data_IF_464046786217
#
_entry.id   IF_464046786217
#
_cell.length_a   1.000
_cell.length_b   1.000
_cell.length_c   1.000
_cell.angle_alpha   90.00
_cell.angle_beta   90.00
_cell.angle_gamma   90.00
#
_symmetry.space_group_name_H-M   'P 1'
#
loop_
_entity.id
_entity.type
_entity.pdbx_description
1 polymer ?
#
# COMPACT_ATOMS: atom_id res chain seq x y z
N UNK A 1 6.58 19.24 11.19
CA UNK A 1 5.55 19.02 9.76
C UNK A 1 5.66 19.53 8.40
N UNK A 2 6.35 21.10 8.17
CA UNK A 2 6.85 21.64 6.86
C UNK A 2 7.23 20.91 6.21
N UNK A 3 8.67 21.10 7.31
CA UNK A 3 9.70 19.92 6.34
C UNK A 3 9.40 18.28 5.76
N UNK A 4 8.60 17.83 6.15
CA UNK A 4 8.12 16.57 6.30
C UNK A 4 7.25 16.35 4.98
N UNK A 5 5.67 17.56 4.62
CA UNK A 5 5.39 18.16 4.12
C UNK A 5 5.99 18.18 2.64
N UNK A 6 7.17 19.09 2.68
CA UNK A 6 7.81 19.79 1.55
C UNK A 6 8.96 18.45 0.91
N UNK A 7 9.52 17.61 2.51
CA UNK A 7 9.45 16.49 1.09
C UNK A 7 8.83 15.35 0.63
N UNK A 8 7.51 15.25 1.54
CA UNK A 8 6.66 14.53 0.77
C UNK A 8 6.35 14.77 -1.09
N UNK A 9 6.33 16.50 -1.18
CA UNK A 9 6.36 17.37 -2.54
C UNK A 9 7.42 16.84 -3.27
N UNK A 10 8.42 17.09 -2.71
CA UNK A 10 9.78 16.73 -3.52
C UNK A 10 9.89 15.65 -3.90
N UNK A 11 9.39 14.41 -3.08
CA UNK A 11 9.73 13.16 -3.38
C UNK A 11 8.73 12.54 -4.79
N UNK A 12 7.17 13.06 -4.46
CA UNK A 12 6.25 13.08 -5.75
C UNK A 12 6.54 14.48 -6.94
N UNK A 13 7.25 15.19 -7.13
CA UNK A 13 8.00 16.14 -8.14
C UNK A 13 9.04 16.10 -8.25
N UNK A 14 9.79 14.74 -7.58
CA UNK A 14 11.02 13.93 -8.21
C UNK A 14 10.79 12.94 -9.17
N UNK A 15 9.72 12.14 -9.08
CA UNK A 15 9.11 11.26 -9.72
C UNK A 15 8.14 11.59 -11.04
N UNK A 16 7.74 13.18 -10.95
CA UNK A 16 7.20 13.68 -12.46
C UNK A 16 8.73 14.01 -13.23
N UNK A 17 9.93 14.27 -12.71
CA UNK A 17 10.78 14.59 -13.34
C UNK A 17 12.00 13.94 -13.82
N UNK A 18 11.13 12.71 -13.73
CA UNK A 18 12.01 11.18 -14.42
C UNK A 18 11.40 10.99 -15.45
N UNK A 19 12.36 11.45 -16.51
CA UNK A 19 12.06 11.70 -17.89
C UNK A 19 11.38 9.95 -18.04
N UNK A 20 11.65 9.21 -17.95
CA UNK A 20 11.16 7.61 -18.54
C UNK A 20 9.71 7.80 -17.61
N UNK A 21 9.04 8.36 -16.28
CA UNK A 21 8.12 8.05 -16.21
C UNK A 21 7.12 9.21 -17.20
N UNK A 22 7.64 10.62 -17.10
CA UNK A 22 6.91 11.33 -17.96
C UNK A 22 6.60 11.03 -19.67
N UNK A 23 7.57 10.37 -20.01
CA UNK A 23 7.82 9.60 -21.45
C UNK A 23 6.38 8.60 -21.43
N UNK A 24 6.09 7.91 -20.44
CA UNK A 24 5.06 7.29 -20.28
C UNK A 24 3.64 7.26 -19.56
N UNK A 25 3.66 8.39 -18.90
CA UNK A 25 2.67 9.42 -18.56
C UNK A 25 1.86 9.92 -19.56
N UNK A 26 2.99 10.76 -20.89
CA UNK A 26 2.39 11.31 -21.86
C UNK A 26 1.86 10.02 -23.16
N UNK A 27 2.17 8.67 -22.99
CA UNK A 27 1.88 7.66 -23.82
C UNK A 27 0.28 6.93 -23.70
N UNK A 28 0.48 7.04 -21.94
CA UNK A 28 -1.04 6.70 -21.54
C UNK A 28 -2.18 7.88 -21.59
N UNK A 29 -1.41 8.80 -21.71
CA UNK A 29 -2.82 10.09 -22.05
C UNK A 29 -2.81 9.87 -23.29
N UNK A 30 -1.94 9.79 -24.09
CA UNK A 30 -2.91 9.45 -25.58
C UNK A 30 -3.88 8.49 -25.40
N UNK A 31 -4.13 7.29 -24.51
CA UNK A 31 -5.28 6.29 -24.72
C UNK A 31 -6.53 6.80 -23.28
N UNK A 32 -7.29 7.53 -23.69
CA UNK A 32 -8.23 8.04 -22.70
C UNK A 32 -9.03 6.88 -21.65
N UNK A 33 -8.60 5.63 -21.92
CA UNK A 33 -9.53 5.03 -21.15
C UNK A 33 -8.69 4.18 -20.55
N UNK A 34 -7.22 4.38 -20.99
CA UNK A 34 -6.43 3.79 -19.40
C UNK A 34 -5.49 4.34 -18.76
N UNK A 35 -5.56 5.83 -18.86
CA UNK A 35 -4.62 6.69 -17.66
C UNK A 35 -5.36 6.40 -16.62
N UNK A 36 -5.28 5.34 -16.00
CA UNK A 36 -5.91 5.17 -14.19
C UNK A 36 -4.61 5.30 -13.71
N UNK A 37 -3.77 5.46 -13.84
CA UNK A 37 -2.92 5.93 -12.76
C UNK A 37 -2.53 7.51 -13.06
N UNK A 38 -2.12 7.86 -14.20
CA UNK A 38 -2.97 9.70 -13.83
C UNK A 38 -3.38 10.35 -13.48
N UNK A 39 -4.27 10.01 -13.36
CA UNK A 39 -5.81 10.10 -12.31
C UNK A 39 -5.65 9.92 -10.93
N UNK A 40 -4.44 9.41 -10.75
CA UNK A 40 -4.68 9.03 -9.17
C UNK A 40 -3.18 9.79 -8.73
N UNK A 41 -2.09 9.93 -9.83
CA UNK A 41 -1.27 10.67 -9.21
C UNK A 41 -1.75 11.92 -9.17
N UNK A 42 -2.26 12.58 -10.00
CA UNK A 42 -2.85 13.84 -9.85
C UNK A 42 -3.69 14.63 -8.81
N UNK A 43 -4.58 13.11 -8.82
CA UNK A 43 -5.49 13.01 -7.02
C UNK A 43 -4.46 13.64 -6.22
N UNK A 44 -3.23 12.50 -5.60
CA UNK A 44 -2.06 12.80 -5.04
C UNK A 44 -1.81 14.14 -4.92
N UNK A 45 -1.12 14.89 -5.79
CA UNK A 45 -0.82 16.20 -6.19
C UNK A 45 -1.66 16.84 -5.54
N UNK A 46 -2.51 16.67 -5.89
CA UNK A 46 -4.04 17.85 -5.93
C UNK A 46 -4.00 17.81 -4.18
N UNK A 47 -4.00 16.87 -3.25
CA UNK A 47 -4.14 16.25 -1.83
C UNK A 47 -3.26 16.90 -1.00
N UNK A 48 -1.94 17.32 -1.81
CA UNK A 48 -0.03 17.35 -1.65
C UNK A 48 -0.41 18.47 -1.18
N UNK A 49 -0.57 19.21 -2.28
CA UNK A 49 -1.16 21.18 -2.50
C UNK A 49 -1.71 21.58 -2.03
N UNK A 50 -3.37 20.77 -1.09
CA UNK A 50 -3.89 21.73 -0.61
C UNK A 50 -3.39 21.64 1.15
N UNK A 51 -3.01 20.25 1.54
CA UNK A 51 -2.70 20.11 2.64
C UNK A 51 -1.11 21.27 2.89
N UNK A 52 -0.87 21.86 2.12
CA UNK A 52 0.51 23.10 2.20
C UNK A 52 -0.20 24.23 2.52
N UNK A 53 -1.79 24.52 2.32
CA UNK A 53 -1.98 25.81 2.49
C UNK A 53 -3.35 25.96 3.35
N UNK A 54 -3.28 25.18 3.77
CA UNK A 54 -4.03 24.75 5.03
C UNK A 54 -3.40 24.94 6.61
N UNK A 55 -2.26 25.66 6.23
CA UNK A 55 -1.48 26.81 7.57
C UNK A 55 -2.09 28.37 7.96
N UNK A 56 -2.80 28.22 8.72
CA UNK A 56 -3.42 29.21 9.65
C UNK A 56 -2.71 30.55 9.19
N UNK A 57 -2.88 32.04 8.63
CA UNK A 57 -2.49 33.19 8.58
C UNK A 57 -2.98 33.52 9.84
N UNK A 58 -2.32 34.29 10.53
CA UNK A 58 -2.84 34.28 12.29
C UNK A 58 -3.78 35.49 11.96
N UNK A 59 -5.29 35.64 12.13
CA UNK A 59 -6.27 36.70 12.28
C UNK A 59 -6.40 37.41 13.85
N UNK A 60 -6.75 38.43 13.72
CA UNK A 60 -6.58 38.74 15.67
C UNK A 60 -8.14 38.37 15.83
N UNK A 61 -9.16 37.90 14.87
CA UNK A 61 -10.82 37.62 15.71
C UNK A 61 -11.18 36.62 15.65
N UNK A 62 -11.27 36.10 16.92
CA UNK A 62 -11.37 34.50 17.50
C UNK A 62 -12.39 34.06 17.09
N UNK A 63 -13.99 34.54 16.82
CA UNK A 63 -15.47 34.06 16.12
C UNK A 63 -14.59 33.55 14.84
N UNK A 64 -14.00 34.13 13.67
CA UNK A 64 -13.48 33.78 12.46
C UNK A 64 -12.45 33.05 12.85
N UNK A 65 -11.77 33.26 13.62
CA UNK A 65 -10.69 31.78 13.79
C UNK A 65 -11.41 30.35 13.90
N UNK A 66 -12.42 30.78 15.14
CA UNK A 66 -13.41 29.25 15.17
C UNK A 66 -13.67 28.29 14.41
N UNK A 67 -14.55 29.40 13.28
CA UNK A 67 -15.18 29.27 12.19
C UNK A 67 -14.31 28.34 11.12
N UNK A 68 -13.26 28.98 10.98
CA UNK A 68 -12.02 28.55 10.00
C UNK A 68 -10.88 27.40 10.50
N UNK A 69 -11.20 27.43 11.64
CA UNK A 69 -10.72 26.09 12.44
C UNK A 69 -11.68 24.93 11.89
N UNK A 70 -13.18 25.00 12.00
CA UNK A 70 -13.56 23.65 11.67
C UNK A 70 -13.74 23.37 10.49
N UNK A 71 -13.59 24.67 9.46
CA UNK A 71 -13.38 24.20 8.29
C UNK A 71 -12.22 23.62 7.56
N UNK A 72 -10.96 23.93 8.47
CA UNK A 72 -9.86 23.33 8.29
C UNK A 72 -9.82 21.69 8.62
N UNK A 73 -10.75 21.31 9.37
CA UNK A 73 -10.47 20.05 10.74
C UNK A 73 -11.40 18.93 9.76
N UNK A 74 -12.86 19.52 8.74
CA UNK A 74 -13.28 19.39 7.87
C UNK A 74 -12.72 18.76 6.69
N UNK A 75 -12.00 19.14 5.84
CA UNK A 75 -11.52 19.57 5.35
C UNK A 75 -10.01 18.16 5.02
N UNK A 76 -9.32 18.60 6.29
CA UNK A 76 -8.58 17.13 6.90
C UNK A 76 -9.27 16.06 6.79
N UNK A 77 -10.39 15.79 7.27
CA UNK A 77 -11.30 14.65 7.09
C UNK A 77 -11.14 14.11 6.04
N UNK A 78 -11.95 15.12 4.88
CA UNK A 78 -12.33 14.43 3.52
C UNK A 78 -10.92 14.09 3.31
N UNK A 79 -9.50 14.91 3.50
CA UNK A 79 -8.40 14.15 2.67
C UNK A 79 -7.30 13.34 3.43
N UNK A 80 -7.99 12.57 4.76
CA UNK A 80 -7.74 11.47 4.83
C UNK A 80 -8.53 10.52 4.32
N UNK A 81 -9.92 10.80 4.73
CA UNK A 81 -10.54 9.63 3.61
C UNK A 81 -10.50 9.30 2.04
N UNK A 82 -10.02 10.53 1.41
CA UNK A 82 -9.86 10.48 -0.50
C UNK A 82 -8.28 9.36 -0.19
N UNK A 83 -7.30 9.79 0.80
CA UNK A 83 -6.15 8.87 0.91
C UNK A 83 -6.51 7.42 0.86
N UNK A 84 -7.24 7.27 2.02
CA UNK A 84 -7.86 5.47 2.00
C UNK A 84 -8.48 5.38 1.11
N UNK A 85 -9.78 5.81 -0.09
CA UNK A 85 -9.97 5.50 -1.18
C UNK A 85 -9.21 5.19 -2.44
N UNK A 86 -7.77 6.00 -2.22
CA UNK A 86 -6.56 5.93 -3.01
C UNK A 86 -5.81 4.47 -3.39
N UNK A 87 -5.66 4.47 -1.81
CA UNK A 87 -5.58 2.99 -1.49
C UNK A 87 -6.43 1.94 -1.92
N UNK A 88 -7.58 2.24 -1.62
CA UNK A 88 -8.54 0.86 -2.38
C UNK A 88 -8.43 0.88 -3.55
N UNK A 89 -8.69 2.21 -4.45
CA UNK A 89 -8.03 2.15 -6.04
C UNK A 89 -7.17 1.91 -6.25
N UNK A 90 -5.86 1.76 -5.97
CA UNK A 90 -4.46 1.29 -6.20
C UNK A 90 -4.57 -0.64 -5.77
N UNK A 91 -5.40 -0.92 -5.24
CA UNK A 91 -5.54 -2.23 -5.10
C UNK A 91 -4.98 -3.20 -6.79
N UNK A 92 -3.73 -3.58 -6.53
CA UNK A 92 -3.57 -4.44 -7.96
C UNK A 92 -4.06 -6.15 -7.39
N UNK A 93 -4.40 -6.53 -8.19
CA UNK A 93 -4.47 -8.41 -8.47
C UNK A 93 -3.16 -9.01 -8.75
N UNK A 94 -2.88 -9.87 -7.87
CA UNK A 94 -1.32 -10.02 -8.11
C UNK A 94 -0.75 -11.07 -8.87
N UNK A 95 -1.46 -10.75 -10.05
CA UNK A 95 -1.21 -10.99 -11.40
C UNK A 95 -0.03 -10.59 -12.78
N UNK A 96 0.65 -9.76 -12.39
CA UNK A 96 1.87 -9.34 -13.28
C UNK A 96 2.31 -8.34 -13.23
N UNK A 97 3.35 -8.14 -13.57
CA UNK A 97 4.84 -7.85 -14.17
C UNK A 97 4.80 -5.99 -14.90
N UNK A 98 5.96 -5.62 -14.29
CA UNK A 98 6.41 -4.25 -14.62
C UNK A 98 5.40 -3.19 -14.07
N UNK A 99 4.20 -3.11 -14.12
CA UNK A 99 2.76 -2.13 -13.73
C UNK A 99 2.99 -1.88 -11.93
N UNK A 100 3.59 -2.83 -11.40
CA UNK A 100 3.34 -2.80 -10.24
C UNK A 100 4.47 -1.80 -9.39
N UNK A 101 5.82 -1.68 -9.54
CA UNK A 101 6.68 -1.14 -8.95
C UNK A 101 6.45 0.53 -8.94
N UNK A 102 5.17 1.06 -9.98
CA UNK A 102 4.71 2.75 -9.76
C UNK A 102 3.90 2.42 -9.04
N UNK A 103 3.30 1.53 -8.95
CA UNK A 103 1.93 1.51 -8.00
C UNK A 103 2.09 1.84 -6.90
N UNK A 104 3.37 0.64 -6.71
CA UNK A 104 3.88 0.91 -5.40
C UNK A 104 4.57 2.14 -4.64
N UNK A 105 5.08 2.47 -5.46
CA UNK A 105 5.82 3.96 -5.36
C UNK A 105 4.33 4.82 -4.51
N UNK A 106 3.46 4.74 -5.49
CA UNK A 106 2.45 5.47 -5.30
C UNK A 106 1.33 5.13 -3.84
N UNK A 107 1.69 3.88 -3.70
CA UNK A 107 0.97 3.11 -2.44
C UNK A 107 2.16 3.84 -1.19
N UNK A 108 3.51 4.05 -1.39
CA UNK A 108 4.07 4.11 -0.23
C UNK A 108 4.11 5.81 0.22
N UNK A 109 4.23 6.65 -1.03
CA UNK A 109 3.91 7.96 -0.85
C UNK A 109 2.11 8.31 0.25
N UNK A 110 1.01 7.41 -0.46
CA UNK A 110 -0.11 7.78 0.45
C UNK A 110 0.05 7.06 1.77
N UNK A 111 0.92 6.07 1.95
CA UNK A 111 0.79 5.71 3.31
C UNK A 111 1.81 6.18 3.77
N UNK A 112 2.85 7.19 3.70
CA UNK A 112 4.05 8.11 4.35
C UNK A 112 2.88 8.97 4.66
N UNK A 113 2.13 9.70 4.00
CA UNK A 113 0.99 10.81 4.21
C UNK A 113 0.12 10.45 5.33
N UNK A 114 -0.26 9.74 5.11
CA UNK A 114 -1.18 8.95 6.47
C UNK A 114 -0.55 8.63 7.28
N UNK A 115 0.65 8.12 7.81
CA UNK A 115 1.69 8.37 8.74
C UNK A 115 1.61 9.80 9.28
N UNK A 116 2.22 10.89 8.34
CA UNK A 116 2.41 12.16 9.16
C UNK A 116 1.31 12.66 9.79
N UNK A 117 -0.25 12.59 8.97
CA UNK A 117 -1.57 12.77 9.76
C UNK A 117 -1.49 11.96 11.20
N UNK A 118 -1.05 11.02 11.44
CA UNK A 118 -0.60 10.01 12.82
C UNK A 118 0.32 10.69 13.26
N UNK A 119 1.43 10.56 12.79
CA UNK A 119 3.08 10.85 14.05
C UNK A 119 2.40 12.34 13.99
N UNK A 120 1.87 13.40 13.44
CA UNK A 120 1.08 15.21 14.35
C UNK A 120 0.24 14.89 14.65
N UNK A 121 -0.62 13.51 15.11
CA UNK A 121 -1.93 13.98 15.89
C UNK A 121 -3.12 14.77 15.17
N UNK A 122 -3.05 14.47 13.97
CA UNK A 122 -3.82 14.93 12.96
C UNK A 122 -5.11 13.77 12.72
N UNK A 123 -4.86 12.69 13.15
CA UNK A 123 -5.82 11.85 13.08
C UNK A 123 -5.45 10.77 14.17
N UNK A 124 -6.49 11.04 15.12
CA UNK A 124 -6.44 9.53 16.36
C UNK A 124 -5.78 8.63 16.13
N UNK A 125 -5.37 7.61 17.14
CA UNK A 125 -5.53 6.17 16.82
C UNK A 125 -6.87 5.48 16.64
N UNK A 126 -7.62 6.05 17.03
CA UNK A 126 -9.13 5.29 17.04
C UNK A 126 -9.97 5.58 15.69
N UNK A 127 -9.90 6.89 15.52
CA UNK A 127 -10.57 7.21 13.95
C UNK A 127 -9.39 6.61 12.54
N UNK A 128 -7.80 6.24 12.64
CA UNK A 128 -7.36 5.34 11.82
C UNK A 128 -7.80 4.39 12.38
N UNK A 129 -8.15 3.21 12.94
CA UNK A 129 -8.16 2.10 13.48
C UNK A 129 -9.71 1.83 12.33
N UNK A 130 -10.72 2.66 12.42
CA UNK A 130 -12.01 2.85 11.81
C UNK A 130 -11.89 2.93 10.51
N UNK A 131 -11.08 3.60 10.05
CA UNK A 131 -10.50 4.34 8.56
C UNK A 131 -9.94 3.02 7.64
N UNK A 132 -8.91 2.42 8.65
CA UNK A 132 -8.05 1.19 8.36
C UNK A 132 -9.63 -0.35 8.40
N UNK A 133 -9.93 -0.11 9.82
CA UNK A 133 -11.88 -1.31 9.25
C UNK A 133 -12.25 -1.36 7.88
N UNK A 134 -12.92 0.11 7.95
CA UNK A 134 -13.95 0.90 6.99
C UNK A 134 -13.74 -0.01 5.62
N UNK A 135 -12.57 0.33 5.37
CA UNK A 135 -11.55 0.14 3.88
C UNK A 135 -10.74 -1.36 3.75
N UNK A 136 -10.85 -2.05 4.64
CA UNK A 136 -9.97 -3.35 4.74
C UNK A 136 -8.38 -3.14 4.43
N UNK A 137 -7.92 -1.58 4.71
CA UNK A 137 -6.04 -1.32 4.34
C UNK A 137 -5.26 -2.40 5.03
N UNK A 138 -5.74 -2.80 5.96
CA UNK A 138 -4.64 -3.82 6.60
C UNK A 138 -4.21 -4.48 6.15
N UNK A 139 -4.82 -5.62 4.79
CA UNK A 139 -4.80 -5.87 3.96
C UNK A 139 -4.15 -5.35 2.69
N UNK A 140 -3.94 -4.48 2.27
CA UNK A 140 -3.45 -3.68 1.24
C UNK A 140 -1.63 -3.47 1.74
N UNK A 141 -1.82 -3.07 3.11
CA UNK A 141 -0.56 -2.73 4.14
C UNK A 141 0.04 -4.11 3.49
N UNK A 142 -0.30 -4.83 4.25
CA UNK A 142 0.07 -6.64 3.57
C UNK A 142 0.72 -6.59 2.58
N UNK A 143 -0.41 -6.52 1.72
CA UNK A 143 0.59 -6.52 0.33
C UNK A 143 1.30 -5.76 -0.16
N UNK A 144 1.26 -4.52 0.04
CA UNK A 144 2.42 -3.36 -0.63
C UNK A 144 3.70 -3.98 0.31
N UNK A 145 3.62 -4.12 1.54
CA UNK A 145 5.32 -4.55 1.79
C UNK A 145 5.31 -5.83 1.67
N UNK A 146 4.82 -6.75 1.73
CA UNK A 146 5.28 -8.07 0.59
C UNK A 146 5.74 -8.10 -0.91
N UNK A 147 5.28 -7.28 -1.33
CA UNK A 147 6.00 -6.88 -2.94
C UNK A 147 7.19 -5.99 -3.16
N UNK A 148 7.04 -5.27 -1.78
CA UNK A 148 8.15 -4.13 -1.89
C UNK A 148 9.29 -5.10 -1.73
N UNK A 149 9.25 -6.00 -0.83
CA UNK A 149 10.28 -6.86 -0.28
C UNK A 149 10.41 -7.91 -1.08
N UNK A 150 9.46 -8.30 -2.08
CA UNK A 150 9.84 -9.02 -3.08
C UNK A 150 10.67 -8.78 -4.16
N UNK A 151 10.53 -7.40 -4.31
CA UNK A 151 10.96 -6.63 -5.53
C UNK A 151 12.39 -6.20 -5.15
N UNK A 152 12.73 -6.10 -3.82
CA UNK A 152 13.81 -5.67 -3.63
C UNK A 152 14.89 -6.91 -3.45
N UNK A 153 14.58 -8.07 -3.28
CA UNK A 153 14.58 -9.43 -3.37
C UNK A 153 14.93 -10.08 -4.82
N UNK A 154 14.71 -9.50 -5.81
CA UNK A 154 14.57 -9.31 -7.39
C UNK A 154 15.90 -9.60 -7.27
N UNK A 155 17.38 -8.76 -6.75
CA UNK A 155 18.58 -8.36 -6.95
C UNK A 155 19.57 -9.33 -5.93
N UNK A 156 18.65 -10.21 -5.21
CA UNK A 156 19.39 -11.48 -4.55
C UNK A 156 18.64 -12.78 -4.23
N UNK A 157 19.32 -13.93 -4.43
CA UNK A 157 18.68 -15.28 -4.11
C UNK A 157 18.59 -15.40 -2.58
N UNK A 158 17.47 -14.70 -2.09
CA UNK A 158 17.57 -14.75 -0.53
C UNK A 158 15.67 -15.51 -0.43
N UNK A 159 14.89 -16.26 0.26
CA UNK A 159 14.01 -16.52 0.43
C UNK A 159 13.42 -15.26 1.27
N UNK A 160 12.05 -15.47 0.86
CA UNK A 160 11.29 -14.48 1.49
C UNK A 160 10.76 -14.57 3.20
N UNK A 161 11.13 -13.42 4.09
CA UNK A 161 11.22 -14.08 5.23
C UNK A 161 9.70 -14.36 5.46
N UNK A 162 9.57 -15.61 6.21
CA UNK A 162 8.16 -16.21 6.15
C UNK A 162 7.28 -15.56 7.37
N UNK A 163 8.53 -14.74 8.42
CA UNK A 163 7.55 -14.52 10.04
C UNK A 163 6.96 -13.06 9.32
N UNK A 164 6.33 -12.00 9.08
CA UNK A 164 5.78 -11.06 9.21
C UNK A 164 6.40 -9.70 10.59
N UNK A 165 6.88 -10.69 11.87
CA UNK A 165 7.49 -10.46 12.79
C UNK A 165 8.84 -9.62 12.55
N UNK A 166 9.98 -10.94 11.50
CA UNK A 166 11.19 -10.74 10.90
C UNK A 166 10.87 -9.60 10.16
N UNK A 167 9.69 -9.54 9.04
CA UNK A 167 9.30 -8.18 8.23
C UNK A 167 9.70 -6.79 8.63
N UNK A 168 8.76 -6.85 9.44
CA UNK A 168 8.28 -5.30 9.77
C UNK A 168 9.51 -5.00 10.76
N UNK A 169 10.28 -6.03 11.79
CA UNK A 169 12.09 -5.69 11.77
C UNK A 169 12.66 -5.09 10.89
N UNK A 170 12.92 -5.92 9.68
CA UNK A 170 13.76 -5.48 8.58
C UNK A 170 12.58 -4.46 8.25
N UNK A 171 12.27 -3.99 8.02
CA UNK A 171 11.32 -2.56 7.58
C UNK A 171 11.42 -1.41 8.69
N UNK A 172 12.34 -1.50 9.42
CA UNK A 172 12.91 -0.55 10.48
C UNK A 172 12.74 1.10 10.01
N UNK A 173 12.98 1.19 8.91
CA UNK A 173 13.10 2.65 8.36
C UNK A 173 11.66 2.98 7.74
N UNK A 174 10.73 2.63 7.54
CA UNK A 174 9.23 2.79 6.97
C UNK A 174 8.11 3.23 8.15
N UNK A 175 7.52 4.10 7.37
CA UNK A 175 6.35 4.69 8.48
C UNK A 175 5.61 3.93 8.60
N UNK A 176 5.40 2.64 7.81
CA UNK A 176 3.97 1.59 8.38
C UNK A 176 4.43 1.06 9.95
N UNK A 177 5.51 0.66 10.29
CA UNK A 177 6.05 -0.02 11.18
C UNK A 177 4.77 1.06 12.49
N UNK A 178 5.56 2.04 12.63
CA UNK A 178 5.12 3.12 13.72
C UNK A 178 3.28 3.29 13.40
N UNK A 179 2.66 3.24 12.13
CA UNK A 179 1.51 3.01 12.29
C UNK A 179 0.81 1.62 12.53
N UNK A 180 1.14 0.95 12.54
CA UNK A 180 0.99 -0.70 12.88
C UNK A 180 1.11 -0.61 14.42
N UNK A 181 2.20 -0.06 14.99
CA UNK A 181 2.38 0.08 16.56
C UNK A 181 1.08 0.99 17.28
N UNK A 182 0.88 1.97 16.98
CA UNK A 182 -0.06 3.49 16.94
C UNK A 182 -1.32 2.54 16.61
N UNK A 183 -1.67 1.60 15.96
CA UNK A 183 -2.99 0.93 15.74
C UNK A 183 -3.16 -0.18 17.22
N UNK A 184 -2.13 -0.88 17.60
CA UNK A 184 -2.06 -2.22 18.41
C UNK A 184 -2.02 -3.36 18.52
N UNK A 185 -2.04 -4.42 18.88
CA UNK A 185 -1.66 -5.77 19.09
C UNK A 185 -2.47 -6.48 18.22
N UNK A 186 -3.77 -6.15 18.07
CA UNK A 186 -5.16 -6.39 17.10
C UNK A 186 -4.77 -6.37 15.58
N UNK A 187 -4.14 -5.16 15.01
CA UNK A 187 -3.79 -4.84 13.58
C UNK A 187 -2.67 -5.44 13.45
N UNK A 188 -1.43 -5.58 14.39
CA UNK A 188 -0.87 -6.51 14.07
C UNK A 188 -0.67 -7.89 13.79
N UNK A 189 -1.42 -8.67 14.83
CA UNK A 189 -2.15 -9.79 14.19
C UNK A 189 -2.53 -10.22 13.16
N UNK A 190 -3.30 -9.09 12.57
CA UNK A 190 -4.42 -8.86 11.40
C UNK A 190 -3.50 -9.19 10.47
N UNK A 191 -2.21 -8.00 10.34
CA UNK A 191 -1.44 -7.52 9.28
C UNK A 191 -0.81 -9.00 9.37
N UNK A 192 -0.07 -9.73 10.18
CA UNK A 192 1.18 -10.70 10.75
C UNK A 192 0.40 -11.93 9.52
N UNK A 193 -1.26 -12.05 9.69
CA UNK A 193 -2.12 -13.05 9.39
C UNK A 193 -2.25 -12.86 7.51
N UNK A 194 -2.36 -11.50 7.39
CA UNK A 194 -1.99 -11.36 5.88
C UNK A 194 -0.92 -11.26 5.34
N UNK A 195 0.14 -11.31 5.70
CA UNK A 195 1.52 -11.14 5.44
C UNK A 195 1.69 -12.79 4.97
N UNK A 196 1.73 -13.45 6.06
CA UNK A 196 1.56 -14.77 6.06
C UNK A 196 0.58 -15.50 4.56
N UNK A 197 -0.17 -15.10 5.33
CA UNK A 197 -1.54 -15.89 3.46
C UNK A 197 -0.41 -15.37 2.29
N UNK A 198 0.19 -14.12 1.94
CA UNK A 198 0.83 -13.51 0.50
C UNK A 198 1.80 -14.25 0.35
N UNK A 199 2.59 -14.53 1.46
CA UNK A 199 3.72 -15.68 1.59
C UNK A 199 3.46 -17.10 0.94
N UNK A 200 2.59 -17.44 2.19
CA UNK A 200 2.14 -19.10 1.44
C UNK A 200 1.73 -19.07 0.21
N UNK A 201 0.67 -18.17 -0.41
CA UNK A 201 0.18 -18.11 -1.79
C UNK A 201 1.54 -17.94 -3.06
N UNK A 202 1.89 -17.11 -2.67
CA UNK A 202 3.44 -16.92 -3.36
C UNK A 202 4.38 -18.18 -3.60
N UNK A 203 4.48 -18.72 -2.43
CA UNK A 203 5.67 -19.94 -2.76
C UNK A 203 4.65 -21.44 -2.99
N UNK A 204 3.46 -21.22 -3.19
CA UNK A 204 2.35 -22.15 -3.44
C UNK A 204 2.56 -22.07 -5.31
N UNK A 205 2.81 -20.94 -5.56
CA UNK A 205 2.83 -20.82 -7.21
C UNK A 205 4.05 -21.03 -8.13
N UNK A 206 4.89 -21.00 -6.72
CA UNK A 206 6.37 -21.15 -7.48
C UNK A 206 7.32 -22.35 -7.38
N UNK A 207 7.35 -23.25 -7.96
CA UNK A 207 7.77 -24.45 -8.21
C UNK A 207 8.67 -24.91 -8.06
N UNK A 208 9.52 -24.08 -7.84
CA UNK A 208 11.38 -24.15 -7.70
C UNK A 208 11.38 -24.31 -5.95
N UNK A 209 10.32 -23.97 -5.21
CA UNK A 209 10.31 -23.63 -3.65
C UNK A 209 9.53 -25.08 -3.32
N UNK A 210 8.42 -25.71 -3.75
CA UNK A 210 7.85 -27.27 -3.46
C UNK A 210 8.82 -28.03 -3.01
N UNK A 211 9.95 -28.25 -3.54
CA UNK A 211 11.57 -29.16 -3.64
C UNK A 211 12.03 -28.92 -1.83
N UNK A 212 11.76 -27.88 -1.15
CA UNK A 212 11.90 -27.34 -0.10
C UNK A 212 11.15 -27.95 1.37
N UNK A 213 11.54 -29.43 1.81
CA UNK A 213 10.36 -30.40 2.78
C UNK A 213 9.88 -29.66 3.55
N UNK A 214 10.86 -28.42 4.34
CA UNK A 214 10.04 -27.98 5.54
C UNK A 214 9.26 -27.07 5.14
N UNK A 215 9.13 -25.96 3.87
CA UNK A 215 8.23 -25.11 3.16
C UNK A 215 7.16 -26.23 3.13
N UNK A 216 7.27 -27.33 2.54
CA UNK A 216 6.33 -28.01 1.80
C UNK A 216 5.00 -28.68 3.14
N UNK A 217 5.88 -28.90 3.83
CA UNK A 217 5.46 -29.22 5.48
C UNK A 217 3.90 -28.01 6.01
N UNK A 218 5.03 -27.28 5.79
CA UNK A 218 3.93 -25.95 6.70
C UNK A 218 3.06 -25.34 5.79
N UNK A 219 3.57 -25.35 4.29
CA UNK A 219 2.25 -25.02 3.40
C UNK A 219 0.90 -26.00 3.80
N UNK A 220 1.59 -27.15 3.61
CA UNK A 220 0.15 -28.38 3.87
C UNK A 220 -0.72 -27.84 5.21
N UNK A 221 0.15 -27.83 6.24
CA UNK A 221 -0.68 -27.45 7.82
C UNK A 221 -1.17 -26.40 7.33
N UNK A 222 -0.90 -24.79 6.89
CA UNK A 222 -1.18 -23.92 6.82
C UNK A 222 -2.19 -23.53 6.07
N UNK A 223 -2.24 -24.72 4.47
CA UNK A 223 -3.46 -24.39 3.79
C UNK A 223 -4.92 -24.62 4.56
N UNK A 224 -4.66 -25.70 5.23
CA UNK A 224 -6.42 -25.74 6.62
C UNK A 224 -6.18 -24.71 6.89
N UNK A 225 -5.87 -23.85 7.04
CA UNK A 225 -6.09 -22.65 8.84
C UNK A 225 -6.67 -21.26 7.88
N UNK A 226 -5.65 -20.90 6.88
CA UNK A 226 -5.37 -19.68 6.82
C UNK A 226 -5.73 -19.20 5.31
N UNK A 227 -6.36 -20.45 4.49
CA UNK A 227 -6.94 -20.05 2.99
C UNK A 227 -8.13 -20.18 3.05
N UNK A 228 -8.80 -19.23 2.89
CA UNK A 228 -10.39 -18.97 2.46
C UNK A 228 -10.92 -19.37 1.07
N UNK A 229 -11.59 -20.51 0.77
CA UNK A 229 -11.92 -21.17 -0.37
C UNK A 229 -11.86 -19.78 -1.77
N UNK A 230 -12.59 -18.64 -0.96
CA UNK A 230 -12.44 -17.97 -2.27
C UNK A 230 -11.78 -17.06 -2.76
N UNK A 231 -10.25 -17.17 -1.29
CA UNK A 231 -8.95 -16.83 -2.04
C UNK A 231 -7.92 -17.56 -2.73
N UNK A 232 -8.66 -18.79 -3.12
CA UNK A 232 -8.17 -19.78 -3.54
C UNK A 232 -8.68 -19.87 -5.41
N UNK A 233 -9.91 -19.21 -5.07
CA UNK A 233 -10.91 -19.55 -6.83
C UNK A 233 -10.85 -18.36 -7.23
N UNK A 234 -10.26 -17.26 -7.08
CA UNK A 234 -9.89 -15.83 -7.73
C UNK A 234 -8.37 -16.33 -8.36
N UNK A 235 -7.62 -17.25 -7.70
CA UNK A 235 -6.08 -17.85 -7.97
C UNK A 235 -5.81 -18.83 -9.08
N UNK A 236 -7.01 -19.74 -8.58
CA UNK A 236 -6.54 -21.26 -9.64
C UNK A 236 -7.09 -21.09 -11.11
N UNK A 237 -7.45 -19.58 -11.02
CA UNK A 237 -7.76 -19.72 -13.33
C UNK A 237 -6.28 -19.78 -13.77
N UNK A 238 -5.52 -19.96 -13.40
CA UNK A 238 -3.84 -19.82 -13.91
C UNK A 238 -3.20 -21.22 -13.58
N UNK A 239 -3.39 -22.13 -13.59
CA UNK A 239 -2.40 -23.19 -14.04
C UNK A 239 -3.05 -24.72 -13.41
N UNK A 240 -3.44 -25.32 -15.38
CA UNK A 240 -3.97 -26.71 -15.32
C UNK A 240 -2.36 -27.06 -16.18
N UNK A 241 -1.63 -27.52 -15.50
CA UNK A 241 -0.59 -28.17 -16.10
C UNK A 241 -0.25 -29.37 -17.37
N UNK A 242 -1.68 -29.99 -17.15
CA UNK A 242 -2.04 -31.39 -17.65
C UNK A 242 -2.88 -30.66 -19.16
N UNK A 243 -2.94 -29.79 -19.75
CA UNK A 243 -3.41 -29.01 -21.25
C UNK A 243 -1.95 -28.86 -21.54
N UNK A 244 -0.96 -30.18 -21.90
CA UNK A 244 -0.32 -30.41 -22.65
C UNK A 244 -1.21 -31.01 -24.09
N UNK A 245 -2.24 -30.63 -24.71
CA UNK A 245 -2.77 -31.17 -26.04
C UNK A 245 -1.28 -31.80 -26.84
N UNK A 246 -1.02 -32.97 -26.26
CA UNK A 246 -0.62 -33.77 -27.97
C UNK A 246 -1.38 -34.13 -28.64
N UNK A 247 -1.33 -33.45 -30.20
CA UNK A 247 -1.84 -34.18 -30.86
C UNK A 247 -0.96 -34.75 -31.82
N UNK A 248 -1.55 -35.54 -32.22
CA UNK A 248 -1.09 -36.97 -32.95
C UNK A 248 -1.65 -36.80 -34.46
#
# INVERSE_FOLDING_TARGET
>A
MQEDWNSLRGELHGFYKSPQIWLWLEKQAADEQENDFGKKLEKLDSLHKSLGEDVPTSSKNTAIMETKFKEMEQRRKGYIEDLFNLIYHMRSDFSGRELESRYLYLQNLVFKTIYYFFKYQKITPEELQSHFKNHGTIKDLARHVFISYKLDQQVSIKLIPQSSKNVLNFWYYYPLREILEGLGEEYKEKFSTHYNKLGFAYYKMNPEYSHHPELHRILIECSTSLLNEDEISAHITLYDPDTQIYQV
#
